data_IF_610073074196
#
_entry.id   IF_610073074196
#
_cell.length_a   1.000
_cell.length_b   1.000
_cell.length_c   1.000
_cell.angle_alpha   90.00
_cell.angle_beta   90.00
_cell.angle_gamma   90.00
#
_symmetry.space_group_name_H-M   'P 1'
#
loop_
_entity.id
_entity.type
_entity.pdbx_description
1 polymer ?
#
# COMPACT_ATOMS: atom_id res chain seq x y z
N UNK A 1 -21.44 -34.16 44.42
CA UNK A 1 -20.44 -34.03 44.50
C UNK A 1 -19.97 -33.86 43.24
N UNK A 2 -20.00 -31.99 43.14
CA UNK A 2 -20.17 -31.11 42.06
C UNK A 2 -18.84 -31.13 41.43
N UNK A 3 -19.15 -31.30 39.52
CA UNK A 3 -18.02 -31.68 38.61
C UNK A 3 -16.92 -29.73 39.31
N UNK A 4 -15.87 -30.04 38.88
CA UNK A 4 -15.13 -28.91 38.80
C UNK A 4 -14.99 -28.09 37.92
N UNK A 5 -15.55 -26.49 37.56
CA UNK A 5 -15.67 -25.73 36.99
C UNK A 5 -14.70 -25.85 35.98
N UNK A 6 -13.90 -26.33 36.21
CA UNK A 6 -12.35 -26.32 34.66
C UNK A 6 -12.63 -27.20 34.25
N UNK A 7 -13.70 -28.70 34.03
CA UNK A 7 -14.27 -29.24 33.41
C UNK A 7 -14.85 -28.89 32.44
N UNK A 8 -16.24 -28.17 32.74
CA UNK A 8 -17.01 -27.67 31.97
C UNK A 8 -16.54 -26.32 30.82
N UNK A 9 -14.85 -26.10 31.31
CA UNK A 9 -14.67 -24.84 30.45
C UNK A 9 -14.12 -26.19 29.50
N UNK A 10 -13.50 -27.07 29.46
CA UNK A 10 -13.17 -27.53 28.99
C UNK A 10 -13.78 -28.21 27.81
N UNK A 11 -15.33 -28.75 28.17
CA UNK A 11 -16.08 -29.16 26.90
C UNK A 11 -16.24 -27.98 25.99
N UNK A 12 -16.56 -26.89 26.35
CA UNK A 12 -16.72 -25.64 25.67
C UNK A 12 -15.78 -25.46 24.52
N UNK A 13 -14.23 -25.80 25.02
CA UNK A 13 -13.28 -25.56 23.56
C UNK A 13 -13.19 -26.56 22.75
N UNK A 14 -13.65 -27.58 23.19
CA UNK A 14 -13.84 -28.88 22.48
C UNK A 14 -14.87 -28.71 21.56
N UNK A 15 -16.40 -28.21 21.50
CA UNK A 15 -17.25 -28.07 20.17
C UNK A 15 -17.11 -26.69 19.79
N UNK A 16 -16.03 -26.65 18.78
CA UNK A 16 -15.55 -25.33 17.85
C UNK A 16 -16.15 -25.99 16.60
N UNK A 17 -17.04 -25.05 16.00
CA UNK A 17 -17.30 -25.21 14.58
C UNK A 17 -16.70 -24.38 13.47
N UNK A 18 -16.41 -25.75 12.98
CA UNK A 18 -15.14 -24.76 11.65
C UNK A 18 -16.07 -24.20 10.87
N UNK A 19 -15.86 -22.64 11.49
CA UNK A 19 -16.64 -21.34 11.13
C UNK A 19 -15.88 -20.34 9.58
N UNK A 20 -16.23 -21.53 8.27
CA UNK A 20 -15.73 -20.67 7.18
C UNK A 20 -15.86 -18.90 7.41
N UNK A 21 -14.95 -18.23 7.50
CA UNK A 21 -15.38 -17.12 7.44
C UNK A 21 -15.89 -16.40 6.38
N UNK A 22 -17.03 -15.84 6.29
CA UNK A 22 -17.20 -15.34 4.58
C UNK A 22 -18.42 -13.91 5.57
N UNK A 23 -18.38 -13.15 4.60
CA UNK A 23 -18.30 -11.38 5.23
C UNK A 23 -19.87 -11.09 5.78
N UNK A 24 -20.55 -12.00 6.36
CA UNK A 24 -21.64 -11.98 7.45
C UNK A 24 -21.34 -11.53 8.93
N UNK A 25 -20.40 -12.07 9.16
CA UNK A 25 -19.96 -11.74 10.72
C UNK A 25 -19.21 -10.11 11.12
N UNK A 26 -19.10 -9.87 10.14
CA UNK A 26 -19.30 -7.98 10.44
C UNK A 26 -20.56 -7.67 11.15
N UNK A 27 -21.89 -8.36 11.13
CA UNK A 27 -23.24 -7.83 11.38
C UNK A 27 -22.95 -8.11 12.59
N UNK A 28 -22.84 -9.20 13.30
CA UNK A 28 -22.30 -9.68 14.78
C UNK A 28 -22.44 -8.54 15.82
N UNK A 29 -21.01 -8.04 15.19
CA UNK A 29 -20.42 -7.42 16.30
C UNK A 29 -21.02 -6.04 16.11
N UNK A 30 -22.15 -5.93 15.89
CA UNK A 30 -23.53 -4.65 15.81
C UNK A 30 -24.14 -5.17 16.86
N UNK A 31 -24.52 -6.07 17.26
CA UNK A 31 -25.86 -6.33 18.31
C UNK A 31 -25.26 -6.20 19.53
N UNK A 32 -23.86 -6.64 20.42
CA UNK A 32 -23.60 -6.67 21.80
C UNK A 32 -23.57 -5.21 21.78
N UNK A 33 -24.65 -4.05 21.50
CA UNK A 33 -24.81 -2.77 21.98
C UNK A 33 -24.41 -2.65 23.22
N UNK A 34 -23.06 -1.79 23.20
CA UNK A 34 -22.45 -0.54 24.23
C UNK A 34 -22.71 0.70 23.45
N UNK A 35 -23.99 0.87 23.43
CA UNK A 35 -24.27 2.47 23.84
C UNK A 35 -24.25 3.24 22.22
N UNK A 36 -25.27 3.85 21.64
CA UNK A 36 -25.36 4.78 20.93
C UNK A 36 -23.78 5.66 20.20
N UNK A 37 -23.32 6.07 21.40
CA UNK A 37 -22.00 6.56 20.89
C UNK A 37 -20.82 5.76 20.48
N UNK A 38 -21.02 4.45 20.71
CA UNK A 38 -19.76 3.43 20.06
C UNK A 38 -20.12 3.59 18.03
N UNK A 39 -21.32 3.53 17.61
CA UNK A 39 -21.40 3.24 16.37
C UNK A 39 -20.85 4.23 15.80
N UNK A 40 -20.68 6.19 16.05
CA UNK A 40 -20.02 6.73 15.32
C UNK A 40 -18.03 6.46 15.40
N UNK A 41 -18.09 5.86 16.86
CA UNK A 41 -16.57 5.92 17.29
C UNK A 41 -16.07 4.68 16.15
N UNK A 42 -16.93 3.83 16.08
CA UNK A 42 -16.12 2.61 15.36
C UNK A 42 -15.74 3.21 13.86
N UNK A 43 -16.74 3.76 13.21
CA UNK A 43 -16.30 4.06 12.15
C UNK A 43 -15.10 5.37 11.79
N UNK A 44 -15.04 5.93 13.39
CA UNK A 44 -13.84 6.93 12.79
C UNK A 44 -12.25 6.00 12.99
N UNK A 45 -12.56 4.93 13.96
CA UNK A 45 -11.90 3.74 14.34
C UNK A 45 -10.87 3.00 13.52
N UNK A 46 -11.91 2.39 12.37
CA UNK A 46 -11.59 1.81 11.16
C UNK A 46 -10.54 2.81 10.51
N UNK A 47 -10.72 3.77 10.05
CA UNK A 47 -10.35 4.77 9.29
C UNK A 47 -9.01 5.42 9.61
N UNK A 48 -8.38 4.94 11.06
CA UNK A 48 -6.93 5.36 11.80
C UNK A 48 -5.78 4.43 11.69
N UNK A 49 -6.66 3.19 11.73
CA UNK A 49 -5.55 1.65 12.01
C UNK A 49 -4.70 1.33 10.43
N UNK A 50 -5.25 2.05 9.51
CA UNK A 50 -4.73 1.88 8.17
C UNK A 50 -3.24 2.37 7.75
N UNK A 51 -2.40 3.34 8.64
CA UNK A 51 -1.44 4.50 8.15
C UNK A 51 -0.45 4.50 8.53
N UNK A 52 -0.41 3.29 9.47
CA UNK A 52 1.32 3.09 10.40
C UNK A 52 2.47 2.02 9.85
N UNK A 53 1.52 1.06 8.77
CA UNK A 53 2.42 -0.16 8.41
C UNK A 53 3.13 0.13 6.74
N UNK A 54 2.80 1.37 6.36
CA UNK A 54 3.13 2.17 4.81
C UNK A 54 4.34 2.14 5.12
N UNK A 55 4.87 3.08 5.89
CA UNK A 55 6.36 4.05 6.23
C UNK A 55 7.53 2.47 6.30
N UNK A 56 7.15 1.62 7.04
CA UNK A 56 8.06 0.50 7.18
C UNK A 56 7.96 -0.89 5.95
N UNK A 57 7.14 -1.01 5.27
CA UNK A 57 6.78 -1.90 4.10
C UNK A 57 7.79 -0.73 2.75
N UNK A 58 7.76 0.13 2.89
CA UNK A 58 8.46 1.01 1.90
C UNK A 58 10.23 0.60 2.08
N UNK A 59 10.74 0.36 2.79
CA UNK A 59 12.09 -0.16 3.26
C UNK A 59 12.45 -1.26 2.77
N UNK A 60 11.53 -1.83 1.86
CA UNK A 60 12.12 -3.36 1.52
C UNK A 60 12.12 -3.64 0.36
N UNK A 61 13.54 -3.81 -0.27
CA UNK A 61 13.84 -4.05 -1.31
C UNK A 61 13.34 -4.97 -2.23
N UNK A 62 12.10 -4.16 -3.50
CA UNK A 62 11.20 -4.75 -4.08
C UNK A 62 10.13 -4.20 -3.65
N UNK A 63 9.75 -2.89 -2.93
CA UNK A 63 8.16 -2.73 -2.71
C UNK A 63 8.14 -1.81 -3.47
N UNK A 64 6.69 -1.58 -3.93
CA UNK A 64 6.77 -0.98 -5.67
C UNK A 64 6.46 1.30 -4.60
N UNK A 65 6.16 1.20 -3.42
CA UNK A 65 6.34 2.21 -2.72
C UNK A 65 7.50 3.05 -2.95
N UNK A 66 8.37 1.87 -2.52
CA UNK A 66 10.39 2.64 -2.74
C UNK A 66 10.51 3.08 -4.33
N UNK A 67 10.04 2.28 -5.06
CA UNK A 67 10.88 2.55 -6.42
C UNK A 67 9.59 3.54 -6.99
N UNK A 68 8.06 4.23 -6.64
CA UNK A 68 7.68 5.45 -6.55
C UNK A 68 8.57 6.56 -6.01
N UNK A 69 9.20 6.60 -4.39
CA UNK A 69 9.34 7.56 -3.84
C UNK A 69 11.24 7.78 -4.45
N UNK A 70 11.72 6.51 -4.95
CA UNK A 70 12.95 6.92 -5.63
C UNK A 70 12.76 7.78 -6.90
N UNK A 71 11.73 7.52 -8.03
CA UNK A 71 11.95 8.21 -8.89
C UNK A 71 10.76 9.33 -8.39
N UNK A 72 10.19 10.27 -6.99
CA UNK A 72 9.66 11.08 -6.86
C UNK A 72 11.28 11.93 -6.60
N UNK A 73 11.75 11.70 -5.94
CA UNK A 73 13.41 11.81 -5.86
C UNK A 73 14.09 12.02 -7.19
N UNK A 74 14.25 11.77 -7.83
CA UNK A 74 15.09 12.24 -9.11
C UNK A 74 14.34 12.83 -9.60
N UNK A 75 13.21 13.38 -10.03
CA UNK A 75 12.16 14.08 -10.38
C UNK A 75 12.24 15.81 -9.74
N UNK A 76 12.57 15.44 -7.86
CA UNK A 76 12.76 16.59 -7.11
C UNK A 76 14.59 16.66 -7.18
N UNK A 77 15.33 16.56 -8.27
CA UNK A 77 16.62 16.75 -8.16
C UNK A 77 16.88 18.25 -7.90
N UNK A 78 16.40 19.34 -7.05
CA UNK A 78 16.80 20.19 -7.29
C UNK A 78 17.74 21.39 -7.10
N UNK A 79 18.67 21.71 -8.03
CA UNK A 79 19.76 22.40 -7.63
C UNK A 79 19.76 23.45 -6.80
N UNK A 80 20.61 24.50 -6.31
CA UNK A 80 20.20 25.37 -5.59
C UNK A 80 19.10 26.71 -5.84
N UNK A 81 19.14 26.76 -7.24
CA UNK A 81 17.45 26.98 -8.21
C UNK A 81 16.65 26.55 -8.31
N UNK A 82 16.37 25.22 -7.71
CA UNK A 82 14.74 24.83 -7.43
C UNK A 82 14.45 24.02 -9.09
N UNK A 83 15.46 23.57 -10.12
CA UNK A 83 15.51 23.09 -11.15
C UNK A 83 16.19 22.18 -11.20
N UNK A 84 15.94 20.63 -11.38
CA UNK A 84 16.66 19.92 -11.74
C UNK A 84 15.79 18.49 -12.08
N UNK A 85 16.35 17.85 -13.36
CA UNK A 85 15.86 16.30 -12.98
C UNK A 85 17.01 15.47 -12.81
N UNK A 86 17.28 14.41 -12.40
CA UNK A 86 18.21 13.19 -12.58
C UNK A 86 17.98 12.24 -13.52
N UNK A 87 17.76 12.52 -14.54
CA UNK A 87 17.36 11.62 -15.82
C UNK A 87 18.36 10.19 -15.86
N UNK A 88 19.71 10.36 -15.14
CA UNK A 88 20.11 8.86 -15.16
C UNK A 88 19.21 8.35 -14.10
N UNK A 89 19.00 8.59 -13.22
CA UNK A 89 18.67 8.22 -11.78
C UNK A 89 17.07 7.06 -12.49
N UNK A 90 16.12 8.43 -13.25
CA UNK A 90 15.29 8.02 -13.30
C UNK A 90 15.00 6.94 -14.58
N UNK A 91 16.00 6.69 -15.63
CA UNK A 91 16.09 5.32 -16.32
C UNK A 91 16.42 4.08 -15.64
N UNK A 92 17.68 4.19 -14.62
CA UNK A 92 17.97 3.05 -13.50
C UNK A 92 16.92 2.53 -12.69
N UNK A 93 16.20 3.38 -11.95
CA UNK A 93 15.02 3.12 -10.96
C UNK A 93 14.11 2.49 -12.12
N UNK A 94 13.77 2.96 -13.18
CA UNK A 94 12.67 2.14 -14.01
C UNK A 94 13.40 0.85 -14.56
N UNK A 95 14.73 0.64 -15.29
CA UNK A 95 15.20 -0.77 -15.16
C UNK A 95 15.27 -1.75 -13.94
N UNK A 96 15.34 -1.43 -12.65
CA UNK A 96 14.83 -2.34 -11.78
C UNK A 96 13.90 -2.90 -11.43
N UNK A 97 13.00 -2.06 -12.01
CA UNK A 97 11.72 -2.93 -11.76
C UNK A 97 11.83 -3.82 -12.72
N UNK A 98 11.42 -5.38 -12.32
CA UNK A 98 11.92 -6.14 -12.99
C UNK A 98 11.14 -7.10 -14.13
N UNK A 99 9.42 -6.21 -13.89
CA UNK A 99 8.37 -7.00 -14.58
C UNK A 99 7.32 -6.13 -14.78
N UNK A 100 6.23 -6.75 -16.05
CA UNK A 100 5.42 -5.33 -15.83
C UNK A 100 4.27 -5.57 -15.17
N UNK A 101 4.26 -6.49 -14.10
CA UNK A 101 3.43 -6.56 -12.81
C UNK A 101 3.55 -5.77 -11.68
N UNK A 102 4.82 -5.79 -11.53
CA UNK A 102 5.31 -4.91 -10.65
C UNK A 102 5.28 -3.81 -11.21
N UNK A 103 5.80 -3.09 -12.34
CA UNK A 103 5.37 -1.98 -12.53
C UNK A 103 4.56 -1.40 -12.65
N UNK A 104 3.32 -1.88 -13.06
CA UNK A 104 2.09 -1.28 -12.82
C UNK A 104 1.43 -1.18 -11.21
N UNK A 105 1.86 -1.80 -10.11
CA UNK A 105 1.57 -1.84 -8.85
C UNK A 105 3.10 -0.42 -7.85
N UNK A 106 3.77 -0.12 -9.44
CA UNK A 106 4.63 1.34 -8.72
C UNK A 106 3.72 2.32 -9.06
N UNK A 107 3.05 2.66 -10.56
CA UNK A 107 2.22 3.17 -10.77
C UNK A 107 1.05 3.92 -10.22
N UNK A 108 1.06 2.55 -9.29
CA UNK A 108 -0.42 2.97 -8.45
C UNK A 108 0.34 3.29 -7.03
N UNK A 109 0.89 2.90 -6.57
CA UNK A 109 1.95 3.24 -5.11
C UNK A 109 2.07 4.61 -5.72
N UNK A 110 2.72 5.57 -6.74
CA UNK A 110 2.77 6.43 -7.21
C UNK A 110 1.87 7.74 -7.37
N UNK A 111 0.76 7.21 -7.68
CA UNK A 111 -0.56 8.08 -7.74
C UNK A 111 -1.23 8.04 -6.35
N UNK A 112 -1.16 7.13 -5.38
CA UNK A 112 -1.34 6.96 -3.99
C UNK A 112 -0.90 7.72 -3.02
N UNK A 113 0.15 7.95 -3.23
CA UNK A 113 1.45 8.92 -2.30
C UNK A 113 1.40 9.90 -2.86
N UNK A 114 1.41 10.68 -4.17
CA UNK A 114 1.44 12.09 -4.72
C UNK A 114 0.37 12.51 -5.01
N UNK A 115 -0.64 11.62 -5.15
CA UNK A 115 -2.09 12.16 -6.01
C UNK A 115 -1.67 12.69 -7.49
N UNK A 116 -0.37 12.30 -8.51
CA UNK A 116 -0.55 12.60 -9.60
C UNK A 116 -0.29 11.38 -10.35
N UNK A 117 0.19 11.39 -11.65
CA UNK A 117 0.06 10.06 -12.04
C UNK A 117 1.27 10.22 -12.90
N UNK A 118 2.41 8.98 -12.93
CA UNK A 118 3.83 8.75 -13.05
C UNK A 118 4.55 9.00 -14.23
N UNK A 119 3.10 8.57 -15.31
CA UNK A 119 3.25 9.27 -16.76
C UNK A 119 3.18 11.13 -16.99
N UNK A 120 2.04 11.44 -16.07
CA UNK A 120 2.29 12.42 -16.45
C UNK A 120 3.62 13.17 -15.86
N UNK A 121 4.35 13.13 -14.91
CA UNK A 121 5.38 13.51 -14.18
C UNK A 121 6.33 13.48 -15.11
N UNK A 122 6.99 12.06 -15.28
CA UNK A 122 7.55 11.35 -16.64
C UNK A 122 7.43 12.49 -17.93
N UNK A 123 6.28 13.23 -18.71
CA UNK A 123 6.44 13.59 -19.29
C UNK A 123 6.31 15.64 -19.31
N UNK A 124 6.59 15.38 -18.10
CA UNK A 124 6.32 16.96 -17.58
C UNK A 124 7.86 17.26 -17.20
N UNK A 125 8.84 16.56 -16.57
CA UNK A 125 10.07 16.54 -16.12
C UNK A 125 10.69 16.46 -16.87
N UNK A 126 11.01 15.21 -18.24
CA UNK A 126 11.97 14.54 -19.28
C UNK A 126 11.29 15.39 -20.41
N UNK A 127 12.16 15.59 -21.76
CA UNK A 127 12.36 15.98 -22.44
C UNK A 127 11.26 14.89 -23.41
N UNK A 128 11.35 15.10 -24.69
CA UNK A 128 10.82 14.45 -25.80
C UNK A 128 11.72 13.16 -25.82
N UNK A 129 12.75 13.01 -26.51
CA UNK A 129 13.43 12.05 -26.19
C UNK A 129 13.79 11.34 -25.48
N UNK A 130 14.12 12.05 -23.83
CA UNK A 130 14.25 11.03 -22.90
C UNK A 130 13.09 10.51 -22.22
N UNK A 131 11.68 11.09 -22.52
CA UNK A 131 10.56 10.13 -22.47
C UNK A 131 10.36 9.15 -22.78
N UNK A 132 10.75 9.32 -24.10
CA UNK A 132 10.51 8.00 -25.30
C UNK A 132 11.37 6.81 -24.80
N UNK A 133 12.91 7.06 -23.86
CA UNK A 133 13.65 5.88 -23.71
C UNK A 133 12.71 5.34 -22.17
N UNK A 134 12.33 6.01 -21.92
CA UNK A 134 11.53 6.06 -20.10
C UNK A 134 10.41 4.99 -20.64
N UNK A 135 9.63 5.14 -21.75
CA UNK A 135 8.57 4.63 -22.33
C UNK A 135 9.04 3.23 -22.97
N UNK A 136 10.48 3.33 -23.72
CA UNK A 136 10.91 1.66 -24.22
C UNK A 136 10.96 1.24 -22.76
N UNK A 137 12.42 1.54 -22.27
CA UNK A 137 12.41 0.63 -20.83
C UNK A 137 10.99 0.15 -20.28
N UNK A 138 9.84 0.52 -19.98
CA UNK A 138 8.75 0.43 -19.51
C UNK A 138 7.84 -0.62 -20.27
N UNK A 139 7.81 -0.36 -21.62
CA UNK A 139 7.37 -1.48 -22.38
C UNK A 139 7.99 -2.62 -23.08
N UNK A 140 9.73 -2.92 -22.51
CA UNK A 140 10.38 -4.26 -22.42
C UNK A 140 10.09 -4.90 -21.29
N UNK A 141 9.13 -4.02 -20.28
CA UNK A 141 9.12 -5.22 -19.57
C UNK A 141 8.12 -6.45 -19.49
N UNK A 142 8.53 -7.41 -19.68
CA UNK A 142 7.38 -8.74 -19.61
C UNK A 142 6.36 -8.86 -18.83
#
# INVERSE_FOLDING_TARGET
MALPAAALAMQAIKDKPKARITSKVTTVLLTAGLGLGAFFGVRALIGKFKRNNRERLALQEGNPASFATQLKMAFENDNAFGWGTDEEMVYRILEQVPSASLMRKVLRAYKDLYKNNLSADLKSELSTQEYAIALEIINSKT
#
